data_IF_217876566909
#
_entry.id   IF_217876566909
#
_cell.length_a   1.000
_cell.length_b   1.000
_cell.length_c   1.000
_cell.angle_alpha   90.00
_cell.angle_beta   90.00
_cell.angle_gamma   90.00
#
_symmetry.space_group_name_H-M   'P 1'
#
loop_
_entity.id
_entity.type
_entity.pdbx_description
1 polymer ?
#
# COMPACT_ATOMS: atom_id res chain seq x y z
N UNK A 1 7.61 22.75 5.49
CA UNK A 1 7.69 21.82 5.50
C UNK A 1 8.55 21.06 6.01
N UNK A 2 8.62 19.79 6.63
CA UNK A 2 9.48 19.48 6.54
C UNK A 2 10.07 17.97 6.17
N UNK A 3 11.38 17.82 6.47
CA UNK A 3 11.86 17.03 5.07
C UNK A 3 11.30 15.76 5.25
N UNK A 4 10.89 14.92 5.74
CA UNK A 4 10.28 13.93 5.68
C UNK A 4 9.09 13.96 4.34
N UNK A 5 8.04 15.47 4.46
CA UNK A 5 7.35 15.20 3.19
C UNK A 5 8.00 15.90 1.90
N UNK A 6 9.03 16.84 2.11
CA UNK A 6 9.54 17.14 0.97
C UNK A 6 10.21 15.10 -0.07
N UNK A 7 11.14 14.66 1.11
CA UNK A 7 10.67 12.95 0.26
C UNK A 7 9.36 12.43 -0.52
N UNK A 8 8.51 13.03 0.51
CA UNK A 8 7.15 11.73 0.08
C UNK A 8 6.95 12.75 -1.42
N UNK A 9 7.13 14.02 -1.52
CA UNK A 9 6.80 14.88 -2.36
C UNK A 9 7.65 14.45 -3.56
N UNK A 10 8.96 14.44 -3.45
CA UNK A 10 9.52 13.94 -4.23
C UNK A 10 9.25 12.45 -5.07
N UNK A 11 8.95 11.39 -4.18
CA UNK A 11 8.66 10.18 -4.75
C UNK A 11 7.43 10.15 -5.73
N UNK A 12 6.34 10.75 -4.81
CA UNK A 12 5.42 10.86 -5.74
C UNK A 12 5.26 11.60 -7.45
N UNK A 13 6.52 12.63 -7.18
CA UNK A 13 6.85 12.98 -8.27
C UNK A 13 7.31 12.26 -9.47
N UNK A 14 8.44 11.23 -8.70
CA UNK A 14 9.51 10.07 -9.31
C UNK A 14 8.34 9.31 -10.00
N UNK A 15 7.20 8.47 -9.17
CA UNK A 15 6.15 7.46 -9.41
C UNK A 15 5.12 8.73 -10.38
N UNK A 16 4.97 9.15 -10.83
CA UNK A 16 4.40 9.87 -12.12
C UNK A 16 4.97 9.96 -13.23
N UNK A 17 6.22 10.64 -13.01
CA UNK A 17 7.45 10.48 -14.18
C UNK A 17 7.25 8.93 -14.59
N UNK A 18 7.18 7.94 -13.89
CA UNK A 18 7.35 6.19 -14.20
C UNK A 18 8.69 5.88 -13.48
N UNK A 19 9.08 6.58 -13.38
CA UNK A 19 10.49 5.99 -12.57
C UNK A 19 10.46 5.51 -10.96
N UNK A 20 9.50 4.06 -10.69
CA UNK A 20 9.44 3.65 -9.61
C UNK A 20 10.58 3.34 -8.69
N UNK A 21 11.55 3.00 -9.06
CA UNK A 21 13.08 2.87 -8.19
C UNK A 21 13.24 3.93 -7.73
N UNK A 22 13.80 5.15 -8.16
CA UNK A 22 13.77 6.56 -7.73
C UNK A 22 12.46 6.55 -6.48
N UNK A 23 11.33 6.56 -7.14
CA UNK A 23 10.28 7.17 -6.08
C UNK A 23 10.32 6.04 -4.95
N UNK A 24 10.67 4.65 -4.82
CA UNK A 24 10.52 3.82 -3.71
C UNK A 24 11.74 4.27 -2.99
N UNK A 25 13.22 4.71 -3.61
CA UNK A 25 13.87 5.31 -2.85
C UNK A 25 13.88 6.22 -2.02
N UNK A 26 12.97 7.64 -2.72
CA UNK A 26 12.41 8.91 -2.15
C UNK A 26 11.52 8.69 -1.14
N UNK A 27 10.49 7.53 -0.81
CA UNK A 27 9.58 7.35 -0.03
C UNK A 27 10.40 6.19 1.24
N UNK A 28 11.01 5.43 1.12
CA UNK A 28 11.81 4.70 2.07
C UNK A 28 12.71 6.30 2.84
N UNK A 29 13.35 7.26 2.39
CA UNK A 29 13.77 8.19 2.86
C UNK A 29 12.74 8.46 3.90
N UNK A 30 11.85 8.95 3.32
CA UNK A 30 10.65 9.90 4.24
C UNK A 30 10.06 8.91 5.33
N UNK A 31 10.06 7.56 4.91
CA UNK A 31 9.38 6.93 6.26
C UNK A 31 10.77 6.59 7.38
N UNK A 32 12.02 6.48 6.82
CA UNK A 32 12.78 6.79 8.06
C UNK A 32 12.63 8.06 8.63
N UNK A 33 12.50 8.71 8.03
CA UNK A 33 12.36 10.50 8.62
C UNK A 33 10.69 10.50 9.40
N UNK A 34 9.56 9.74 9.36
CA UNK A 34 8.47 9.84 9.99
C UNK A 34 9.03 9.16 11.39
N UNK A 35 9.44 8.16 10.79
CA UNK A 35 10.07 6.86 12.18
C UNK A 35 10.79 7.56 12.66
N UNK A 36 11.82 8.50 12.70
CA UNK A 36 12.65 9.15 13.22
C UNK A 36 11.88 10.19 14.71
N UNK A 37 10.97 11.07 14.15
CA UNK A 37 10.27 11.95 14.91
C UNK A 37 8.79 11.32 15.30
N UNK A 38 8.43 9.72 14.92
CA UNK A 38 6.99 9.04 15.67
C UNK A 38 5.83 9.59 15.06
N UNK A 39 6.07 10.07 14.51
CA UNK A 39 5.18 10.20 12.78
C UNK A 39 4.57 9.01 12.53
N UNK A 40 3.59 8.58 13.15
CA UNK A 40 2.88 7.39 12.82
C UNK A 40 2.01 7.52 11.40
N UNK A 41 1.36 8.33 11.49
CA UNK A 41 0.76 8.34 10.51
C UNK A 41 1.58 8.40 8.69
N UNK A 42 2.37 9.14 9.06
CA UNK A 42 3.41 9.63 7.81
C UNK A 42 3.91 8.57 7.44
N UNK A 43 4.67 7.75 8.42
CA UNK A 43 5.16 6.22 8.31
C UNK A 43 4.11 5.81 7.65
N UNK A 44 3.01 5.51 8.52
CA UNK A 44 2.09 4.29 7.43
C UNK A 44 2.08 4.09 6.42
N UNK A 45 1.52 5.90 5.46
CA UNK A 45 1.61 6.15 4.49
C UNK A 45 2.22 6.01 3.44
N UNK A 46 3.52 6.26 3.97
CA UNK A 46 4.97 5.75 3.24
C UNK A 46 5.26 4.88 3.06
N UNK A 47 4.99 3.95 4.22
CA UNK A 47 4.97 2.25 3.83
C UNK A 47 4.32 1.75 3.05
N UNK A 48 3.11 2.29 2.41
CA UNK A 48 2.49 1.84 1.54
C UNK A 48 2.90 1.70 0.43
N UNK A 49 3.22 3.53 0.13
CA UNK A 49 3.73 3.43 -1.26
C UNK A 49 5.01 2.82 -1.45
N UNK A 50 6.20 2.42 -0.57
CA UNK A 50 6.79 1.57 -0.61
C UNK A 50 6.27 -0.15 -1.35
N UNK A 51 5.18 -0.59 -0.43
CA UNK A 51 5.20 -1.95 -0.84
C UNK A 51 4.26 -2.00 -1.79
N UNK A 52 3.20 -1.15 -2.40
CA UNK A 52 2.89 -1.12 -3.60
C UNK A 52 4.47 -1.26 -4.75
N UNK A 53 5.74 -0.24 -4.77
CA UNK A 53 6.30 0.30 -5.73
C UNK A 53 7.01 -1.34 -5.61
N UNK A 54 7.29 -1.75 -4.51
CA UNK A 54 8.46 -3.28 -4.76
C UNK A 54 7.62 -4.57 -5.02
N UNK A 55 6.51 -4.07 -4.64
CA UNK A 55 5.52 -5.20 -5.48
C UNK A 55 5.14 -5.13 -7.39
N UNK A 56 5.12 -3.93 -7.03
CA UNK A 56 5.15 -3.40 -8.81
C UNK A 56 6.77 -4.08 -9.36
N UNK A 57 7.83 -4.01 -9.14
CA UNK A 57 9.17 -4.18 -8.88
C UNK A 57 9.47 -5.66 -8.86
N UNK A 58 8.20 -6.44 -8.40
CA UNK A 58 9.07 -8.10 -7.98
C UNK A 58 9.34 -8.26 -6.35
N UNK A 59 9.73 -7.61 -6.34
CA UNK A 59 10.00 -7.26 -4.64
C UNK A 59 8.79 -7.75 -4.05
N UNK A 60 7.93 -9.00 -4.06
CA UNK A 60 7.44 -9.44 -3.25
C UNK A 60 7.80 -9.57 -1.53
N UNK A 61 8.79 -10.31 -0.92
CA UNK A 61 9.21 -10.21 0.53
C UNK A 61 9.20 -8.74 0.90
N UNK A 62 9.88 -7.73 0.38
CA UNK A 62 10.26 -6.46 0.95
C UNK A 62 8.62 -5.72 0.34
N UNK A 63 7.64 -6.25 -0.19
CA UNK A 63 6.39 -5.47 0.11
C UNK A 63 5.38 -6.43 0.84
N UNK A 64 5.70 -7.27 1.11
CA UNK A 64 5.08 -8.01 2.44
C UNK A 64 5.69 -7.43 4.17
N UNK A 65 7.41 -6.96 3.94
CA UNK A 65 7.53 -6.34 4.87
C UNK A 65 6.60 -4.67 5.04
N UNK A 66 6.83 -4.45 4.13
CA UNK A 66 6.66 -2.73 3.98
C UNK A 66 5.00 -2.83 4.56
N UNK A 67 4.65 -3.92 4.24
CA UNK A 67 2.90 -3.52 4.35
C UNK A 67 2.59 -4.21 5.82
N UNK A 68 3.01 -5.00 6.15
CA UNK A 68 2.83 -5.61 7.75
C UNK A 68 3.14 -4.34 8.63
N UNK A 69 4.45 -3.77 8.22
CA UNK A 69 4.65 -2.36 8.81
C UNK A 69 3.69 -1.61 9.11
N UNK A 70 2.40 -1.13 8.00
CA UNK A 70 1.72 0.21 7.63
C UNK A 70 0.60 -0.63 8.52
N UNK A 71 0.27 -1.89 8.57
CA UNK A 71 -0.86 -3.14 9.11
C UNK A 71 -1.01 -2.49 10.48
N UNK A 72 0.58 -2.68 11.30
CA UNK A 72 0.56 -2.62 12.52
C UNK A 72 0.43 -1.19 13.25
N UNK A 73 0.69 0.07 12.08
CA UNK A 73 0.42 1.40 12.53
C UNK A 73 -1.09 1.72 12.70
N UNK A 74 -2.12 1.14 11.77
CA UNK A 74 -3.28 1.21 11.55
C UNK A 74 -4.07 0.93 12.67
N UNK A 75 -3.55 -0.52 12.93
CA UNK A 75 -4.77 -1.67 13.70
C UNK A 75 -4.60 -0.94 14.96
N UNK A 76 -3.05 0.61 15.31
CA UNK A 76 -3.19 0.80 17.06
C UNK A 76 -3.66 2.46 16.87
N UNK A 77 -4.28 2.81 15.51
CA UNK A 77 -4.92 4.61 15.24
C UNK A 77 -6.20 4.61 14.89
N UNK A 78 -7.18 3.80 14.47
CA UNK A 78 -8.33 3.76 13.97
C UNK A 78 -8.55 4.71 12.64
N UNK A 79 -7.85 3.80 11.58
CA UNK A 79 -7.76 4.91 9.91
C UNK A 79 -9.03 4.94 9.53
N UNK A 80 -8.61 5.74 8.61
CA UNK A 80 -10.15 6.26 8.14
C UNK A 80 -10.45 4.90 7.38
N UNK A 81 -11.81 4.69 6.84
CA UNK A 81 -11.80 3.20 6.40
C UNK A 81 -11.85 3.13 4.75
N UNK A 82 -11.15 4.44 4.21
CA UNK A 82 -10.45 4.46 3.04
C UNK A 82 -8.95 4.20 2.83
N UNK A 83 -8.40 4.78 4.27
CA UNK A 83 -6.78 4.22 4.40
C UNK A 83 -6.92 2.68 4.35
N UNK A 84 -7.97 1.84 5.32
CA UNK A 84 -7.55 0.75 5.42
C UNK A 84 -7.92 -0.09 4.29
N UNK A 85 -8.83 0.09 3.56
CA UNK A 85 -9.56 -0.46 1.93
C UNK A 85 -8.29 -0.34 1.04
N UNK A 86 -7.45 0.84 0.86
CA UNK A 86 -6.13 0.58 0.42
C UNK A 86 -5.33 0.01 0.95
N UNK A 87 -4.72 -0.28 2.14
CA UNK A 87 -3.69 -0.83 2.52
C UNK A 87 -4.29 -2.35 2.25
N UNK A 88 -5.64 -2.95 2.37
CA UNK A 88 -6.25 -4.09 1.79
C UNK A 88 -6.07 -4.44 0.26
N UNK A 89 -5.64 -3.39 -0.01
CA UNK A 89 -5.75 -3.46 -2.14
C UNK A 89 -3.59 -3.59 -1.96
N UNK A 90 -3.37 -2.73 -1.15
CA UNK A 90 -1.86 -2.93 -1.42
C UNK A 90 -1.55 -4.45 -0.79
N UNK A 91 -2.02 -4.86 0.46
CA UNK A 91 -1.86 -6.06 1.00
C UNK A 91 -1.79 -7.31 -0.32
N UNK A 92 -2.88 -7.03 -0.82
CA UNK A 92 -3.35 -7.86 -1.51
C UNK A 92 -2.41 -7.95 -3.00
N UNK A 93 -1.65 -6.95 -3.51
CA UNK A 93 -0.54 -6.77 -4.49
C UNK A 93 0.70 -7.04 -3.82
N UNK A 94 0.54 -7.10 -2.57
CA UNK A 94 2.39 -7.77 -1.92
C UNK A 94 2.32 -9.21 -1.97
N UNK A 95 0.84 -9.99 -1.86
CA UNK A 95 0.95 -11.87 -1.61
C UNK A 95 0.79 -11.70 -3.36
N UNK A 96 -0.12 -11.21 -4.21
CA UNK A 96 0.15 -11.72 -5.31
C UNK A 96 2.23 -11.53 -6.07
N UNK A 97 2.23 -10.72 -5.46
CA UNK A 97 4.04 -10.53 -5.64
C UNK A 97 5.05 -11.81 -5.10
N UNK A 98 4.45 -11.78 -3.77
CA UNK A 98 4.93 -12.86 -3.31
C UNK A 98 4.28 -14.51 -3.54
N UNK A 99 3.64 -14.67 -4.73
CA UNK A 99 3.27 -15.71 -5.41
C UNK A 99 1.85 -16.38 -4.00
N UNK A 100 1.40 -15.56 -3.20
CA UNK A 100 0.52 -16.25 -2.22
C UNK A 100 -1.21 -15.87 -2.33
N UNK A 101 -1.41 -16.48 -3.54
CA UNK A 101 -2.74 -16.01 -3.95
C UNK A 101 -3.98 -16.40 -3.19
N UNK A 102 -3.84 -17.33 -2.06
CA UNK A 102 -5.03 -17.61 -1.75
C UNK A 102 -4.90 -16.14 -0.57
N UNK A 103 -3.94 -15.49 0.02
CA UNK A 103 -3.83 -14.37 1.12
C UNK A 103 -4.30 -13.25 0.05
N UNK A 104 -3.41 -13.22 -0.94
CA UNK A 104 -4.36 -12.10 -2.11
C UNK A 104 -5.91 -12.19 -1.99
N UNK A 105 -6.21 -13.09 -2.26
CA UNK A 105 -7.81 -13.34 -2.44
C UNK A 105 -8.25 -12.89 -1.32
N UNK A 106 -8.08 -13.24 0.09
CA UNK A 106 -8.58 -12.74 1.20
C UNK A 106 -8.65 -11.19 1.02
N UNK A 107 -7.23 -10.92 1.07
CA UNK A 107 -6.83 -9.46 1.02
C UNK A 107 -7.51 -8.54 -0.27
N UNK A 108 -7.68 -8.88 -1.10
CA UNK A 108 -9.24 -8.77 -2.46
C UNK A 108 -10.61 -8.50 -2.08
N UNK A 109 -10.71 -9.87 -0.82
CA UNK A 109 -12.24 -9.45 -0.45
C UNK A 109 -12.54 -7.98 0.66
N UNK A 110 -11.57 -8.44 1.28
CA UNK A 110 -11.19 -7.16 2.50
C UNK A 110 -11.49 -6.09 1.81
N UNK A 111 -10.70 -5.51 0.79
CA UNK A 111 -10.79 -4.42 -0.25
C UNK A 111 -12.16 -4.06 -0.61
N UNK A 112 -12.61 -5.22 -1.46
CA UNK A 112 -14.21 -4.71 -2.25
C UNK A 112 -14.87 -4.57 -1.07
N UNK A 113 -15.01 -5.43 0.11
CA UNK A 113 -16.33 -5.08 1.01
C UNK A 113 -16.25 -3.35 1.92
N UNK A 114 -14.74 -3.25 1.66
CA UNK A 114 -14.67 -1.20 2.47
C UNK A 114 -15.28 -0.69 1.34
N UNK A 115 -14.33 -0.94 0.37
CA UNK A 115 -14.52 -0.12 -0.53
C UNK A 115 -16.08 -0.11 -1.27
N UNK A 116 -17.23 -1.21 -1.31
CA UNK A 116 -18.17 -1.16 -1.48
C UNK A 116 -19.26 -0.50 -0.19
N UNK A 117 -18.52 -0.49 1.24
CA UNK A 117 -19.41 0.09 2.05
C UNK A 117 -19.14 1.66 2.20
N UNK A 118 -18.11 2.52 1.43
CA UNK A 118 -17.36 3.47 1.77
C UNK A 118 -17.71 4.17 -0.08
N UNK A 119 -18.41 3.12 -0.69
CA UNK A 119 -18.83 3.76 -2.11
C UNK A 119 -18.06 4.34 -3.05
N UNK A 120 -16.94 3.81 -3.08
CA UNK A 120 -15.85 3.88 -3.66
C UNK A 120 -15.41 2.93 -5.36
N UNK A 121 -16.55 3.62 -6.00
CA UNK A 121 -16.70 2.37 -7.29
C UNK A 121 -15.29 1.85 -7.77
N UNK A 122 -14.37 3.09 -8.00
CA UNK A 122 -13.03 2.54 -8.84
C UNK A 122 -12.22 1.40 -7.79
N UNK A 123 -12.39 1.05 -6.64
CA UNK A 123 -12.00 0.06 -5.89
C UNK A 123 -12.40 -1.31 -5.94
N UNK A 124 -14.04 -0.77 -6.01
CA UNK A 124 -14.57 -2.22 -6.20
C UNK A 124 -14.44 -2.73 -7.84
N UNK A 125 -14.20 -2.46 -8.34
CA UNK A 125 -13.92 -2.30 -9.67
C UNK A 125 -12.84 -3.25 -10.05
N UNK A 126 -11.79 -2.63 -9.44
CA UNK A 126 -10.58 -3.01 -9.44
C UNK A 126 -10.52 -4.45 -8.68
N UNK A 127 -10.99 -4.40 -7.44
CA UNK A 127 -11.40 -5.76 -6.77
C UNK A 127 -11.60 -6.82 -7.46
N UNK A 128 -12.98 -6.29 -7.87
CA UNK A 128 -13.97 -7.46 -8.76
C UNK A 128 -12.97 -8.05 -9.93
N UNK A 129 -12.58 -7.02 -10.43
CA UNK A 129 -11.53 -7.69 -11.88
C UNK A 129 -10.27 -8.23 -11.74
N UNK A 130 -9.40 -8.27 -10.14
CA UNK A 130 -8.69 -8.99 -9.12
C UNK A 130 -8.76 -10.15 -8.72
N UNK A 131 -9.93 -10.42 -8.25
CA UNK A 131 -10.93 -11.41 -8.25
C UNK A 131 -11.03 -12.71 -9.08
N UNK A 132 -11.87 -12.07 -9.70
CA UNK A 132 -12.01 -12.90 -11.12
C UNK A 132 -10.54 -13.59 -11.83
N UNK A 133 -9.73 -13.23 -12.05
CA UNK A 133 -8.24 -13.45 -12.20
C UNK A 133 -7.71 -14.20 -11.24
N UNK A 134 -7.71 -14.53 -10.35
CA UNK A 134 -7.33 -15.43 -9.25
C UNK A 134 -8.31 -16.48 -8.99
N UNK A 135 -9.43 -16.40 -10.51
CA UNK A 135 -10.49 -17.96 -9.96
C UNK A 135 -11.26 -17.56 -8.85
N UNK A 136 -11.87 -16.64 -8.38
CA UNK A 136 -13.08 -16.14 -7.74
C UNK A 136 -13.77 -15.76 -9.09
N UNK A 137 -15.22 -16.19 -8.88
CA UNK A 137 -16.09 -16.02 -9.98
C UNK A 137 -17.81 -16.85 -8.87
#
# INVERSE_FOLDING_TARGET
MSEAVEWTERGRLARRDGDDQEALRCYQQAAMLYEAVDDRTGLAHTLRHCSELQAKLGDGAGALESIARAYEIYEANEPAPLEMANTFRIGALAHEAAREPWKAEREWLNALQLYTEIGVQAGVDEATARLKRLGVG
#
